data_IF_693164025548
#
_entry.id   IF_693164025548
#
_cell.length_a   1.000
_cell.length_b   1.000
_cell.length_c   1.000
_cell.angle_alpha   90.00
_cell.angle_beta   90.00
_cell.angle_gamma   90.00
#
_symmetry.space_group_name_H-M   'P 1'
#
loop_
_entity.id
_entity.type
_entity.pdbx_description
1 polymer ?
#
# COMPACT_ATOMS: atom_id res chain seq x y z
N UNK A 1 18.46 -20.70 -16.41
CA UNK A 1 19.24 -21.69 -17.31
C UNK A 1 18.39 -21.72 -18.30
N UNK A 2 17.06 -21.84 -18.73
CA UNK A 2 16.53 -21.99 -19.89
C UNK A 2 16.32 -21.02 -20.85
N UNK A 3 16.89 -19.75 -20.52
CA UNK A 3 17.53 -19.20 -21.37
C UNK A 3 18.95 -19.20 -22.09
N UNK A 4 19.60 -19.53 -21.78
CA UNK A 4 20.92 -20.09 -22.05
C UNK A 4 20.87 -20.56 -22.93
N UNK A 5 19.86 -22.23 -22.81
CA UNK A 5 20.05 -22.92 -23.89
C UNK A 5 19.13 -22.06 -25.12
N UNK A 6 18.13 -21.31 -25.43
CA UNK A 6 17.75 -21.08 -26.69
C UNK A 6 18.57 -20.04 -27.02
N UNK A 7 19.53 -19.17 -26.38
CA UNK A 7 20.04 -18.35 -27.04
C UNK A 7 21.38 -19.02 -27.70
N UNK A 8 22.01 -19.90 -26.71
CA UNK A 8 23.15 -21.01 -27.76
C UNK A 8 22.35 -21.45 -28.71
N UNK A 9 21.48 -21.76 -28.70
CA UNK A 9 21.08 -22.66 -30.13
C UNK A 9 20.92 -21.61 -31.10
N UNK A 10 20.42 -20.48 -30.95
CA UNK A 10 20.47 -19.50 -31.95
C UNK A 10 21.61 -18.50 -32.39
N UNK A 11 22.50 -18.54 -31.09
CA UNK A 11 24.06 -18.26 -31.67
C UNK A 11 24.61 -18.51 -30.97
N UNK A 12 25.56 -19.53 -31.74
CA UNK A 12 26.55 -20.89 -31.16
C UNK A 12 27.76 -19.68 -30.72
N UNK A 13 27.86 -19.96 -29.63
CA UNK A 13 29.47 -19.47 -28.90
C UNK A 13 29.13 -18.32 -28.39
N UNK A 14 28.17 -17.82 -28.17
CA UNK A 14 27.94 -16.55 -27.30
C UNK A 14 28.17 -16.75 -25.45
N UNK A 15 29.12 -15.91 -25.19
CA UNK A 15 29.63 -16.18 -24.02
C UNK A 15 28.52 -15.70 -23.08
N UNK A 16 28.16 -16.84 -21.38
CA UNK A 16 26.91 -16.56 -20.53
C UNK A 16 27.35 -14.93 -20.07
N UNK A 17 28.65 -15.08 -19.89
CA UNK A 17 28.73 -13.85 -18.67
C UNK A 17 28.08 -12.55 -19.66
N UNK A 18 28.73 -12.25 -21.35
CA UNK A 18 27.55 -11.42 -22.08
C UNK A 18 26.62 -11.47 -22.05
N UNK A 19 25.88 -12.68 -22.01
CA UNK A 19 24.38 -12.41 -21.80
C UNK A 19 23.76 -11.84 -20.87
N UNK A 20 24.37 -12.28 -19.28
CA UNK A 20 24.19 -11.74 -18.28
C UNK A 20 24.14 -10.59 -18.46
N UNK A 21 25.38 -9.83 -18.67
CA UNK A 21 25.91 -8.15 -18.93
C UNK A 21 24.68 -7.64 -19.18
N UNK A 22 24.09 -8.28 -20.69
CA UNK A 22 23.40 -7.55 -21.22
C UNK A 22 21.82 -7.52 -21.03
N UNK A 23 21.20 -8.70 -20.00
CA UNK A 23 20.08 -8.63 -19.63
C UNK A 23 20.08 -7.92 -18.23
N UNK A 24 21.21 -7.22 -17.79
CA UNK A 24 21.27 -6.25 -16.82
C UNK A 24 21.07 -4.96 -17.42
N UNK A 25 21.86 -4.55 -18.30
CA UNK A 25 21.97 -3.96 -19.25
C UNK A 25 20.34 -3.29 -19.67
N UNK A 26 19.59 -4.24 -19.92
CA UNK A 26 18.19 -4.31 -19.99
C UNK A 26 17.16 -4.13 -19.38
N UNK A 27 17.54 -4.22 -18.06
CA UNK A 27 16.87 -4.13 -16.58
C UNK A 27 17.14 -2.78 -16.46
N UNK A 28 18.79 -2.20 -16.12
CA UNK A 28 18.91 -0.70 -15.76
C UNK A 28 17.74 -0.09 -17.29
N UNK A 29 17.58 0.02 -18.27
CA UNK A 29 16.84 0.31 -19.41
C UNK A 29 15.64 0.03 -19.31
N UNK A 30 15.46 -0.91 -18.03
CA UNK A 30 13.61 -0.54 -18.36
C UNK A 30 12.88 -1.54 -19.00
N UNK A 31 13.58 -2.25 -19.73
CA UNK A 31 12.93 -2.70 -21.08
C UNK A 31 12.85 -4.17 -20.79
N UNK A 32 13.61 -4.99 -19.60
CA UNK A 32 12.82 -6.22 -18.53
C UNK A 32 13.40 -5.93 -17.28
N UNK A 33 12.52 -7.41 -17.10
CA UNK A 33 12.32 -7.40 -15.43
C UNK A 33 12.88 -8.26 -15.05
N UNK A 34 13.75 -8.03 -13.39
CA UNK A 34 14.10 -9.46 -12.90
C UNK A 34 12.98 -10.01 -12.55
N UNK A 35 12.15 -11.06 -12.52
CA UNK A 35 11.29 -11.88 -11.33
C UNK A 35 11.91 -12.47 -10.02
N UNK A 36 11.16 -12.40 -9.29
CA UNK A 36 11.59 -12.94 -8.23
C UNK A 36 12.01 -14.18 -8.11
N UNK A 37 12.29 -14.84 -7.54
CA UNK A 37 13.47 -16.02 -7.04
C UNK A 37 11.94 -17.09 -6.85
N UNK A 38 11.83 -18.06 -7.27
CA UNK A 38 11.01 -19.24 -6.80
C UNK A 38 11.87 -19.83 -5.77
N UNK A 39 11.48 -20.50 -4.16
CA UNK A 39 11.53 -21.09 -3.17
C UNK A 39 12.24 -22.33 -4.14
N UNK A 40 13.45 -22.60 -3.66
CA UNK A 40 14.58 -23.89 -4.36
C UNK A 40 15.10 -23.39 -6.20
N UNK A 41 14.41 -22.58 -6.26
CA UNK A 41 14.76 -22.14 -7.64
C UNK A 41 16.32 -21.20 -7.70
N UNK A 42 17.62 -21.88 -8.12
CA UNK A 42 18.84 -21.09 -8.31
C UNK A 42 19.37 -19.91 -8.89
N UNK A 43 18.71 -20.15 -10.12
CA UNK A 43 18.56 -19.75 -11.55
C UNK A 43 17.57 -18.03 -11.09
N UNK A 44 18.24 -17.06 -12.07
CA UNK A 44 17.39 -15.89 -11.95
C UNK A 44 16.75 -15.87 -13.13
N UNK A 45 15.72 -15.61 -13.32
CA UNK A 45 14.69 -15.31 -14.42
C UNK A 45 14.08 -14.19 -14.75
N UNK A 46 13.98 -13.77 -16.43
CA UNK A 46 13.79 -12.30 -16.89
C UNK A 46 12.72 -12.26 -17.34
N UNK A 47 11.66 -11.28 -17.30
CA UNK A 47 10.79 -10.67 -18.74
C UNK A 47 10.87 -9.75 -19.28
N UNK A 48 10.13 -9.30 -20.71
CA UNK A 48 10.00 -8.15 -20.78
C UNK A 48 8.92 -7.74 -20.13
N UNK A 49 7.83 -8.41 -19.91
CA UNK A 49 6.53 -7.60 -19.27
C UNK A 49 6.62 -7.73 -17.49
N UNK A 50 6.41 -6.80 -16.86
CA UNK A 50 6.44 -6.80 -15.79
C UNK A 50 5.99 -8.00 -14.91
N UNK A 51 6.37 -8.58 -13.86
CA UNK A 51 5.81 -9.37 -12.77
C UNK A 51 4.58 -8.78 -12.66
N UNK A 52 3.13 -9.56 -13.14
CA UNK A 52 2.02 -9.32 -12.13
C UNK A 52 2.24 -9.62 -10.34
N UNK A 53 2.19 -8.92 -9.30
CA UNK A 53 2.43 -9.30 -7.81
C UNK A 53 1.71 -10.22 -7.41
N UNK A 54 0.42 -10.94 -8.30
CA UNK A 54 -0.36 -11.83 -7.76
C UNK A 54 0.00 -13.22 -7.39
N UNK A 55 0.76 -12.99 -8.58
CA UNK A 55 1.22 -14.61 -9.61
C UNK A 55 2.42 -14.90 -8.26
N UNK A 56 3.07 -14.00 -8.09
CA UNK A 56 4.52 -14.18 -6.90
C UNK A 56 3.69 -14.41 -5.42
N UNK A 57 2.51 -13.49 -5.02
CA UNK A 57 2.34 -13.92 -3.63
C UNK A 57 1.32 -14.98 -3.65
N UNK A 58 0.98 -15.20 -4.57
CA UNK A 58 0.15 -16.49 -3.98
C UNK A 58 0.55 -17.69 -4.04
N UNK A 59 1.84 -18.36 -4.31
CA UNK A 59 2.15 -19.51 -3.20
C UNK A 59 2.78 -19.04 -2.32
N UNK A 60 3.08 -17.91 -1.80
CA UNK A 60 3.83 -17.02 -0.44
C UNK A 60 2.39 -17.43 0.05
N UNK A 61 1.28 -16.88 -0.26
CA UNK A 61 0.43 -16.72 1.10
C UNK A 61 -0.20 -18.28 0.99
N UNK A 62 -0.46 -19.21 -0.11
CA UNK A 62 -0.75 -20.06 0.19
C UNK A 62 0.11 -21.14 1.27
N UNK A 63 1.44 -20.74 1.12
CA UNK A 63 2.37 -21.96 1.73
C UNK A 63 1.99 -21.46 2.90
N UNK A 64 1.76 -20.23 2.94
CA UNK A 64 1.40 -19.15 4.87
C UNK A 64 0.43 -20.29 5.69
N UNK A 65 -0.96 -20.15 4.94
CA UNK A 65 -1.89 -20.79 4.44
C UNK A 65 -1.83 -21.83 5.34
N UNK A 66 -1.21 -22.66 4.70
CA UNK A 66 -0.87 -24.40 4.96
C UNK A 66 -0.59 -24.24 6.52
N UNK A 67 0.62 -24.09 6.37
CA UNK A 67 1.44 -23.95 7.61
C UNK A 67 0.62 -23.41 8.75
N UNK A 68 -0.33 -22.23 8.89
CA UNK A 68 -0.76 -22.14 9.63
C UNK A 68 -1.89 -22.85 10.32
N UNK A 69 -2.45 -23.63 9.37
CA UNK A 69 -3.54 -24.71 8.67
C UNK A 69 -2.79 -25.88 10.24
N UNK A 70 -1.52 -26.50 10.03
CA UNK A 70 -0.48 -27.09 10.89
C UNK A 70 -0.53 -27.18 12.19
N UNK A 71 -0.37 -26.03 12.01
CA UNK A 71 -0.38 -25.16 13.78
C UNK A 71 -1.69 -25.17 14.24
N UNK A 72 -2.39 -24.44 13.62
CA UNK A 72 -3.78 -24.69 14.65
C UNK A 72 -4.51 -26.09 14.80
N UNK A 73 -4.24 -26.62 13.86
CA UNK A 73 -4.16 -28.39 14.33
C UNK A 73 -3.69 -28.78 15.18
N UNK A 74 -2.13 -28.97 15.73
CA UNK A 74 -1.29 -29.65 16.37
C UNK A 74 -1.87 -28.30 17.57
N UNK A 75 -2.63 -27.06 17.55
CA UNK A 75 -2.68 -26.52 18.72
C UNK A 75 -4.26 -26.38 19.49
N UNK A 76 -5.47 -27.00 18.56
CA UNK A 76 -6.22 -27.89 18.87
C UNK A 76 -6.01 -28.91 19.39
N UNK A 77 -5.28 -29.83 19.32
CA UNK A 77 -4.80 -31.35 19.93
C UNK A 77 -4.59 -30.94 21.51
N UNK A 78 -4.09 -29.57 21.36
CA UNK A 78 -3.27 -29.20 23.10
C UNK A 78 -4.85 -28.33 23.90
N UNK A 79 -6.32 -28.26 22.92
CA UNK A 79 -7.39 -27.51 23.50
C UNK A 79 -7.18 -26.02 23.30
N UNK A 80 -6.47 -25.64 22.76
CA UNK A 80 -6.58 -24.63 22.23
C UNK A 80 -7.75 -24.52 20.91
N UNK A 81 -8.95 -23.37 21.42
CA UNK A 81 -9.83 -23.15 20.03
C UNK A 81 -9.30 -22.71 18.94
N UNK A 82 -9.37 -23.09 18.36
CA UNK A 82 -9.59 -22.22 16.40
C UNK A 82 -9.35 -20.96 16.37
N UNK A 83 -10.45 -20.48 16.94
CA UNK A 83 -10.77 -19.18 16.95
C UNK A 83 -9.53 -18.24 17.81
N UNK A 84 -9.11 -18.50 18.29
CA UNK A 84 -7.80 -18.02 19.35
C UNK A 84 -6.60 -18.04 18.75
N UNK A 85 -6.45 -19.42 17.77
CA UNK A 85 -5.38 -19.48 17.75
C UNK A 85 -4.99 -18.49 16.00
N UNK A 86 -6.27 -18.26 15.32
CA UNK A 86 -6.17 -17.36 14.15
C UNK A 86 -6.48 -15.82 14.84
N UNK A 87 -6.90 -15.48 16.07
CA UNK A 87 -6.83 -14.33 16.39
C UNK A 87 -5.36 -14.30 16.97
N UNK A 88 -4.31 -15.02 17.56
CA UNK A 88 -3.61 -14.68 17.73
C UNK A 88 -2.26 -14.37 16.61
N UNK A 89 -2.61 -14.91 15.67
CA UNK A 89 -1.63 -15.40 14.46
C UNK A 89 -1.95 -13.77 13.36
N UNK A 90 -3.40 -13.48 13.74
CA UNK A 90 -3.36 -12.30 13.15
C UNK A 90 -3.38 -10.96 14.01
N UNK A 91 -2.77 -10.59 15.00
CA UNK A 91 -2.21 -10.14 15.89
C UNK A 91 -0.07 -10.30 15.46
N UNK A 92 0.30 -11.48 15.62
CA UNK A 92 1.32 -11.36 15.42
C UNK A 92 2.08 -10.97 13.91
N UNK A 93 1.03 -11.25 12.96
CA UNK A 93 1.17 -10.14 11.43
C UNK A 93 1.05 -8.98 11.64
N UNK A 94 0.11 -8.54 12.40
CA UNK A 94 -0.36 -6.78 12.45
C UNK A 94 0.84 -6.12 13.45
N UNK A 95 1.11 -6.94 14.28
CA UNK A 95 2.46 -6.73 14.91
C UNK A 95 3.74 -6.65 14.54
N UNK A 96 3.63 -7.37 13.23
CA UNK A 96 5.22 -7.26 12.85
C UNK A 96 5.57 -5.67 12.43
N UNK A 97 6.82 -4.98 12.48
CA UNK A 97 7.49 -4.33 12.34
C UNK A 97 7.42 -4.04 10.93
N UNK A 98 7.38 -4.52 9.65
CA UNK A 98 6.80 -4.50 8.28
C UNK A 98 5.59 -4.40 8.14
N UNK A 99 4.65 -4.62 8.90
CA UNK A 99 3.20 -3.98 8.61
C UNK A 99 2.69 -3.41 9.80
N UNK A 100 3.84 -3.17 10.91
CA UNK A 100 3.34 -1.99 12.23
C UNK A 100 3.66 -0.89 12.66
N UNK A 101 5.39 -0.71 11.69
CA UNK A 101 6.25 -0.05 12.18
C UNK A 101 5.81 1.64 11.89
N UNK A 102 5.75 2.71 12.35
CA UNK A 102 5.99 4.10 11.85
C UNK A 102 7.03 4.16 10.55
N UNK A 103 6.69 4.29 9.44
CA UNK A 103 7.81 4.95 8.40
C UNK A 103 8.63 5.73 8.93
N UNK A 104 10.07 5.37 8.73
CA UNK A 104 10.76 5.97 9.25
C UNK A 104 10.79 7.27 8.47
N UNK A 105 10.24 7.97 8.24
CA UNK A 105 11.04 9.52 7.66
C UNK A 105 11.98 9.87 8.66
N UNK A 106 13.16 10.63 7.74
CA UNK A 106 14.30 10.67 8.39
C UNK A 106 14.29 11.34 9.68
N UNK A 107 15.52 11.06 10.48
CA UNK A 107 15.43 11.61 12.48
C UNK A 107 15.23 12.90 12.34
N UNK A 108 14.05 13.38 12.82
CA UNK A 108 14.04 14.64 13.29
C UNK A 108 14.79 14.97 14.44
N UNK A 109 15.88 15.95 14.37
CA UNK A 109 16.50 16.40 15.65
C UNK A 109 15.83 17.07 16.26
N UNK A 110 16.02 16.75 17.75
CA UNK A 110 15.65 17.00 19.07
C UNK A 110 15.81 18.41 19.33
N UNK A 111 14.79 19.90 18.93
CA UNK A 111 15.10 21.19 19.63
C UNK A 111 13.71 21.44 19.87
N UNK A 112 13.03 21.42 20.85
CA UNK A 112 13.06 22.56 21.74
C UNK A 112 12.50 23.53 21.79
N UNK A 113 11.26 23.62 22.37
CA UNK A 113 10.54 24.98 22.95
C UNK A 113 8.53 25.28 22.50
N UNK A 114 8.30 24.93 24.13
CA UNK A 114 6.55 25.45 24.59
C UNK A 114 6.63 26.56 23.52
N UNK A 115 6.44 26.98 22.65
CA UNK A 115 6.04 28.23 22.41
C UNK A 115 3.96 28.65 22.16
N UNK A 116 3.47 29.70 23.05
CA UNK A 116 2.08 29.82 23.11
C UNK A 116 1.32 30.05 21.89
N UNK A 117 -0.08 29.80 21.73
CA UNK A 117 -1.12 30.59 21.62
C UNK A 117 -0.84 30.25 19.63
N UNK A 118 -1.57 29.65 19.09
CA UNK A 118 -1.96 29.81 18.00
C UNK A 118 -3.37 29.29 18.07
N UNK A 119 -4.09 29.95 17.98
CA UNK A 119 -5.53 30.47 17.52
C UNK A 119 -6.08 29.28 16.11
N UNK A 120 -6.34 27.97 16.69
CA UNK A 120 -6.41 27.14 15.16
C UNK A 120 -8.03 27.48 14.90
N UNK A 121 -8.00 28.80 13.97
CA UNK A 121 -8.61 29.24 13.11
C UNK A 121 -9.52 27.93 12.40
N UNK A 122 -10.93 27.35 12.91
CA UNK A 122 -11.14 25.99 11.66
C UNK A 122 -11.69 26.86 10.38
N UNK A 123 -10.41 26.20 9.47
CA UNK A 123 -11.05 26.16 8.04
C UNK A 123 -12.61 26.43 8.02
N UNK A 124 -13.03 27.35 7.52
CA UNK A 124 -14.52 27.26 6.65
C UNK A 124 -14.38 26.11 6.00
N UNK A 125 -16.10 26.11 5.19
CA UNK A 125 -15.68 24.86 4.45
C UNK A 125 -14.98 25.14 2.75
N UNK A 126 -15.05 26.16 2.80
CA UNK A 126 -14.64 26.18 1.02
C UNK A 126 -12.72 26.72 1.50
N UNK A 127 -12.19 27.15 2.68
CA UNK A 127 -10.88 27.14 2.80
C UNK A 127 -10.65 25.81 3.04
N UNK A 128 -11.29 24.98 3.40
CA UNK A 128 -11.06 23.57 3.84
C UNK A 128 -10.51 22.73 2.28
N UNK A 129 -11.64 23.03 1.56
CA UNK A 129 -11.57 22.55 0.29
C UNK A 129 -10.42 22.50 -0.28
N UNK A 130 -9.97 24.24 -0.41
CA UNK A 130 -8.41 24.78 -1.20
C UNK A 130 -7.48 23.68 -0.31
N UNK A 131 -7.60 23.46 0.74
CA UNK A 131 -6.09 23.05 1.65
C UNK A 131 -6.47 21.48 1.43
N UNK A 132 -7.65 20.62 1.32
CA UNK A 132 -7.53 19.33 1.15
C UNK A 132 -7.13 19.07 -0.07
N UNK A 133 -7.44 20.38 -1.14
CA UNK A 133 -6.30 20.05 -2.93
C UNK A 133 -5.06 20.14 -2.98
N UNK A 134 -4.71 21.17 -2.11
CA UNK A 134 -2.99 21.94 -2.16
C UNK A 134 -2.39 20.89 -1.21
N UNK A 135 -2.77 19.52 0.06
CA UNK A 135 -2.35 18.45 0.67
C UNK A 135 -2.22 17.39 -0.69
N UNK A 136 -3.23 16.96 -1.43
CA UNK A 136 -3.68 16.25 -2.31
C UNK A 136 -2.55 15.88 -3.26
N UNK A 137 -2.07 17.02 -3.60
CA UNK A 137 -1.22 17.95 -4.86
C UNK A 137 0.25 16.86 -4.22
N UNK A 138 0.28 17.44 -3.06
CA UNK A 138 1.68 17.78 -2.49
C UNK A 138 1.75 15.86 -2.91
N UNK A 139 0.92 15.14 -1.81
CA UNK A 139 0.83 13.67 -1.50
C UNK A 139 1.02 12.59 -3.32
N UNK A 140 -0.04 13.57 -4.21
CA UNK A 140 0.50 12.66 -5.49
C UNK A 140 1.31 13.03 -5.78
N UNK A 141 1.51 14.01 -6.02
CA UNK A 141 3.58 14.47 -6.81
C UNK A 141 4.73 13.76 -6.33
N UNK A 142 4.44 13.26 -4.24
CA UNK A 142 5.63 12.30 -4.21
C UNK A 142 5.31 10.85 -4.53
N UNK A 143 4.54 10.51 -4.64
CA UNK A 143 3.87 9.50 -5.43
C UNK A 143 4.11 9.10 -6.94
N UNK A 144 4.39 10.05 -7.52
CA UNK A 144 5.04 9.65 -9.11
C UNK A 144 4.27 9.68 -9.87
N UNK A 145 3.18 9.02 -9.99
CA UNK A 145 1.98 8.83 -10.71
C UNK A 145 0.21 8.73 -10.65
N UNK A 146 -0.12 10.18 -10.11
CA UNK A 146 -1.05 10.37 -9.77
C UNK A 146 -1.75 9.28 -9.07
N UNK A 147 -0.67 9.04 -7.90
CA UNK A 147 -1.16 8.13 -7.37
C UNK A 147 -2.76 8.39 -6.50
N UNK A 148 -3.18 7.03 -6.24
CA UNK A 148 -4.48 7.06 -5.23
C UNK A 148 -3.63 7.03 -3.59
N UNK A 149 -4.36 8.17 -3.23
CA UNK A 149 -3.62 7.93 -2.25
C UNK A 149 -4.79 8.14 -0.88
N UNK A 150 -4.66 7.33 0.08
CA UNK A 150 -5.77 6.83 0.72
C UNK A 150 -6.12 8.17 2.01
N UNK A 151 -7.10 7.62 1.89
CA UNK A 151 -8.45 8.68 2.80
C UNK A 151 -7.50 9.00 4.38
N UNK A 152 -6.77 8.30 4.81
CA UNK A 152 -6.47 8.02 6.11
C UNK A 152 -5.27 9.06 6.09
N UNK A 153 -3.97 9.00 5.38
CA UNK A 153 -3.01 9.87 4.80
C UNK A 153 -2.89 11.04 4.80
N UNK A 154 -4.32 11.33 3.92
CA UNK A 154 -4.65 12.48 3.55
C UNK A 154 -5.28 13.32 4.85
N UNK A 155 -5.92 12.64 6.11
CA UNK A 155 -6.58 13.16 7.07
C UNK A 155 -5.44 13.59 7.90
N UNK A 156 -4.41 12.74 8.11
CA UNK A 156 -2.97 12.90 8.98
C UNK A 156 -2.58 14.16 8.50
N UNK A 157 -2.18 13.95 6.95
CA UNK A 157 -1.17 15.21 6.39
C UNK A 157 -2.10 16.66 6.64
N UNK A 158 -3.23 16.62 7.11
CA UNK A 158 -3.91 17.82 6.95
C UNK A 158 -4.05 18.26 8.86
N UNK A 159 -3.57 16.90 9.55
CA UNK A 159 -3.37 17.20 10.64
C UNK A 159 -4.29 18.18 11.51
N UNK A 160 -4.15 18.85 12.62
CA UNK A 160 -5.13 19.68 13.65
C UNK A 160 -5.75 20.85 12.94
N UNK A 161 -5.55 21.21 11.73
CA UNK A 161 -6.60 21.95 10.83
C UNK A 161 -7.68 21.71 10.45
N UNK A 162 -7.88 19.84 10.21
CA UNK A 162 -8.95 19.58 10.55
C UNK A 162 -10.20 19.85 10.70
N UNK A 163 -10.85 20.34 10.58
CA UNK A 163 -12.11 20.33 11.83
C UNK A 163 -12.91 18.56 11.69
N UNK A 164 -13.42 18.24 12.70
CA UNK A 164 -14.42 16.82 12.86
C UNK A 164 -14.89 16.25 11.32
N UNK A 165 -14.21 15.18 12.33
CA UNK A 165 -14.86 13.81 10.93
C UNK A 165 -15.59 14.46 9.53
N UNK A 166 -17.06 14.36 10.25
CA UNK A 166 -17.90 15.04 9.28
C UNK A 166 -17.35 16.43 8.52
N UNK A 167 -16.92 17.66 8.88
CA UNK A 167 -17.02 18.26 7.92
C UNK A 167 -15.97 18.07 6.90
N UNK A 168 -15.06 17.17 7.62
CA UNK A 168 -14.28 16.60 6.13
C UNK A 168 -14.46 16.23 5.33
N UNK A 169 -15.81 14.92 5.64
CA UNK A 169 -16.55 14.09 4.62
C UNK A 169 -17.57 14.85 3.78
N UNK A 170 -17.61 15.84 4.07
CA UNK A 170 -18.70 16.58 3.81
C UNK A 170 -17.62 17.76 2.26
N UNK A 171 -16.32 18.23 2.92
CA UNK A 171 -15.80 18.64 1.71
C UNK A 171 -15.10 17.77 0.78
N UNK A 172 -15.14 16.90 1.34
CA UNK A 172 -14.83 15.49 0.54
C UNK A 172 -15.61 14.93 -0.67
N UNK A 173 -16.71 15.35 -0.20
CA UNK A 173 -18.11 15.07 -1.05
C UNK A 173 -18.11 15.98 -1.71
N UNK A 174 -17.84 17.36 -1.41
CA UNK A 174 -17.99 18.41 -2.58
C UNK A 174 -17.08 19.01 -3.24
N UNK A 175 -16.28 18.33 -3.02
CA UNK A 175 -14.98 18.41 -4.26
C UNK A 175 -15.12 16.84 -5.32
N UNK A 176 -15.51 15.67 -4.42
CA UNK A 176 -16.32 14.48 -5.72
C UNK A 176 -17.09 15.30 -6.89
N UNK A 177 -18.13 16.10 -6.07
CA UNK A 177 -19.62 16.68 -6.77
C UNK A 177 -18.89 17.84 -7.86
N UNK A 178 -17.94 18.42 -7.04
CA UNK A 178 -17.43 19.66 -8.17
C UNK A 178 -16.83 19.12 -9.34
N UNK A 179 -16.47 17.49 -9.52
CA UNK A 179 -15.33 17.02 -10.45
C UNK A 179 -14.33 17.25 -10.05
N UNK A 180 -13.42 17.53 -8.70
CA UNK A 180 -12.08 18.06 -8.47
C UNK A 180 -11.03 16.64 -8.64
N UNK A 181 -12.02 16.02 -7.50
CA UNK A 181 -11.39 14.74 -7.17
C UNK A 181 -12.59 13.54 -7.58
N UNK A 182 -11.24 12.41 -7.85
CA UNK A 182 -11.96 11.05 -7.76
C UNK A 182 -12.07 10.14 -6.35
N UNK A 183 -13.46 9.65 -5.48
CA UNK A 183 -13.55 8.95 -4.80
C UNK A 183 -13.41 7.21 -4.94
N UNK A 184 -12.28 6.78 -4.62
CA UNK A 184 -12.60 4.49 -4.81
C UNK A 184 -13.66 4.39 -3.79
N UNK A 185 -13.88 3.62 -4.11
CA UNK A 185 -15.47 3.54 -3.11
C UNK A 185 -14.80 1.86 -2.87
N UNK A 186 -15.05 1.66 -1.28
CA UNK A 186 -14.81 0.23 -1.29
C UNK A 186 -15.93 -0.74 -1.63
N UNK A 187 -15.15 -1.97 -1.66
CA UNK A 187 -16.49 -2.66 -2.25
C UNK A 187 -17.19 -3.43 -1.45
N UNK A 188 -16.75 -3.84 0.16
CA UNK A 188 -16.61 -4.73 1.11
C UNK A 188 -16.69 -3.97 2.56
N UNK A 189 -17.59 -2.52 2.56
CA UNK A 189 -17.77 -2.52 4.11
C UNK A 189 -17.87 -2.95 5.30
N UNK A 190 -18.79 -4.10 4.50
CA UNK A 190 -19.12 -4.95 6.00
C UNK A 190 -18.15 -5.74 6.50
N UNK A 191 -17.15 -6.18 5.54
CA UNK A 191 -16.08 -6.92 6.31
C UNK A 191 -14.98 -6.20 7.39
N UNK A 192 -15.04 -4.82 6.96
CA UNK A 192 -14.19 -4.12 8.13
C UNK A 192 -14.55 -3.80 9.31
N UNK A 193 -13.98 -3.98 10.28
CA UNK A 193 -13.48 -3.67 11.70
C UNK A 193 -14.50 -2.11 11.97
N UNK A 194 -15.35 -1.55 12.90
CA UNK A 194 -15.56 -0.31 13.25
C UNK A 194 -14.73 0.44 13.02
N UNK A 195 -13.43 0.19 14.11
CA UNK A 195 -12.67 0.99 13.92
C UNK A 195 -12.18 1.21 12.42
N UNK A 196 -11.95 0.40 11.23
CA UNK A 196 -11.42 0.64 9.87
C UNK A 196 -12.23 1.77 9.60
N UNK A 197 -13.88 1.12 9.95
CA UNK A 197 -14.67 1.61 8.84
C UNK A 197 -15.03 3.21 9.66
N UNK A 198 -14.91 3.40 10.85
CA UNK A 198 -14.47 5.29 11.01
C UNK A 198 -13.56 6.22 10.66
N UNK A 199 -12.64 5.40 10.02
CA UNK A 199 -11.59 5.86 8.94
C UNK A 199 -11.83 6.16 7.82
N UNK A 200 -12.78 5.74 7.20
CA UNK A 200 -13.54 6.02 5.82
C UNK A 200 -14.23 6.89 5.66
N UNK A 201 -14.16 7.92 4.86
CA UNK A 201 -15.62 8.96 4.18
C UNK A 201 -16.76 8.26 3.90
N UNK A 202 -17.51 8.93 4.12
CA UNK A 202 -18.94 8.50 4.32
C UNK A 202 -19.83 9.44 3.44
N UNK A 203 -20.81 9.24 2.81
CA UNK A 203 -21.23 9.64 1.87
C UNK A 203 -22.91 10.53 2.48
N UNK A 204 -23.51 9.67 3.20
CA UNK A 204 -24.48 9.72 3.86
C UNK A 204 -25.73 9.23 3.07
N UNK A 205 -24.99 8.05 2.39
CA UNK A 205 -26.03 7.31 1.62
C UNK A 205 -25.64 5.82 1.89
N UNK A 206 -24.30 5.71 2.54
CA UNK A 206 -24.20 4.25 3.14
C UNK A 206 -23.02 3.92 2.15
N UNK A 207 -22.27 4.54 1.24
CA UNK A 207 -21.23 4.10 0.41
C UNK A 207 -20.21 4.63 1.74
N UNK A 208 -18.91 4.25 1.43
CA UNK A 208 -17.53 4.40 1.56
C UNK A 208 -16.37 4.43 1.06
N UNK A 209 -15.62 5.54 1.20
CA UNK A 209 -14.55 5.37 0.25
C UNK A 209 -13.10 5.34 0.86
N UNK A 210 -12.63 4.77 0.31
CA UNK A 210 -10.97 4.30 1.26
C UNK A 210 -10.04 4.94 0.38
N UNK A 211 -9.92 5.62 -0.60
CA UNK A 211 -8.72 6.07 -1.23
C UNK A 211 -9.75 7.61 -2.20
N UNK A 212 -8.68 8.18 -2.58
CA UNK A 212 -9.01 9.59 -3.19
C UNK A 212 -7.73 9.99 -4.33
N UNK A 213 -8.12 10.57 -5.01
CA UNK A 213 -7.27 10.70 -6.79
C UNK A 213 -7.50 12.34 -7.41
N UNK A 214 -6.54 12.76 -7.86
CA UNK A 214 -6.91 14.08 -8.37
C UNK A 214 -7.44 13.91 -9.65
N UNK A 215 -8.35 14.92 -9.92
CA UNK A 215 -8.69 15.12 -11.49
C UNK A 215 -8.28 16.06 -12.07
N UNK A 216 -6.96 16.03 -12.35
CA UNK A 216 -6.70 16.95 -13.27
C UNK A 216 -6.29 16.59 -14.67
#
# INVERSE_FOLDING_TARGET
MELHKHVAARIPAYPLAGVMRFLEHLVGAGSAHRLPGRPRERASRFSAVPPDPKDSLQRCVAGFLEGLDREVVRLEAIGIATVRSYAAARELLLGHPMFGGPCHGPPNAPGTGPGPCSELRSLTGSMLEDHILEVLRGLSRARRHGGLVAVRDLREAIGDRCPDKVAFDAALGGLARSDRVWLYRHDFPASLSPAERAGMVVDGQGNYYNGVSLRE
#
